data_IF_221979159344
#
_entry.id   IF_221979159344
#
_cell.length_a   1.000
_cell.length_b   1.000
_cell.length_c   1.000
_cell.angle_alpha   90.00
_cell.angle_beta   90.00
_cell.angle_gamma   90.00
#
_symmetry.space_group_name_H-M   'P 1'
#
loop_
_entity.id
_entity.type
_entity.pdbx_description
1 polymer ?
#
# COMPACT_ATOMS: atom_id res chain seq x y z
N UNK A 1 34.43 22.60 18.99
CA UNK A 1 33.88 23.21 17.46
C UNK A 1 33.14 22.20 17.05
N UNK A 2 31.73 21.98 17.04
CA UNK A 2 30.92 20.79 16.08
C UNK A 2 30.38 21.68 15.13
N UNK A 3 30.20 21.06 14.37
CA UNK A 3 29.46 19.68 13.28
C UNK A 3 29.74 19.70 11.49
N UNK A 4 29.16 19.12 11.43
CA UNK A 4 28.44 17.78 10.74
C UNK A 4 29.09 16.99 9.72
N UNK A 5 29.07 15.52 10.47
CA UNK A 5 28.22 14.38 9.19
C UNK A 5 28.22 14.26 8.29
N UNK A 6 29.29 13.71 7.19
CA UNK A 6 29.28 13.17 5.65
C UNK A 6 27.72 12.40 5.86
N UNK A 7 26.55 12.65 5.90
CA UNK A 7 25.71 11.30 5.78
C UNK A 7 25.51 10.99 4.22
N UNK A 8 25.82 10.25 4.01
CA UNK A 8 26.05 8.63 3.01
C UNK A 8 24.84 9.08 2.34
N UNK A 9 23.92 9.62 1.63
CA UNK A 9 23.06 9.79 0.23
C UNK A 9 22.26 8.56 0.39
N UNK A 10 22.19 7.49 1.35
CA UNK A 10 21.90 6.24 0.34
C UNK A 10 20.43 6.65 0.14
N UNK A 11 20.16 6.36 -0.95
CA UNK A 11 19.21 6.62 -1.93
C UNK A 11 18.62 5.07 -1.46
N UNK A 12 17.96 4.65 -0.46
CA UNK A 12 16.82 3.48 -0.20
C UNK A 12 15.76 3.59 -0.93
N UNK A 13 15.65 2.92 -1.86
CA UNK A 13 14.62 2.48 -2.56
C UNK A 13 13.31 2.39 -1.45
N UNK A 14 12.25 3.20 -1.97
CA UNK A 14 10.94 2.86 -0.78
C UNK A 14 10.85 1.67 -0.27
N UNK A 15 11.81 1.06 1.14
CA UNK A 15 11.55 0.10 1.62
C UNK A 15 9.89 -0.01 1.78
N UNK A 16 9.24 -1.21 1.00
CA UNK A 16 7.86 -1.66 1.30
C UNK A 16 7.79 -1.74 3.07
N UNK A 17 7.74 -0.86 3.59
CA UNK A 17 7.76 -1.34 5.55
C UNK A 17 6.38 -2.36 5.17
N UNK A 18 7.23 -3.62 5.50
CA UNK A 18 6.72 -5.03 6.02
C UNK A 18 5.57 -4.71 7.17
N UNK A 19 5.93 -3.50 8.15
CA UNK A 19 4.87 -3.33 8.93
C UNK A 19 3.69 -2.95 8.32
N UNK A 20 2.50 -3.67 7.79
CA UNK A 20 1.76 -3.09 7.54
C UNK A 20 0.35 -3.43 8.25
N UNK A 21 0.96 -3.30 9.76
CA UNK A 21 -0.03 -2.75 10.58
C UNK A 21 -0.81 -3.93 10.96
N UNK A 22 -0.77 -5.69 11.22
CA UNK A 22 -0.81 -6.48 11.57
C UNK A 22 -0.89 -6.46 12.77
N UNK A 23 -2.09 -5.60 13.35
CA UNK A 23 -2.35 -5.88 14.71
C UNK A 23 -3.10 -7.26 14.99
N UNK A 24 -2.39 -8.59 15.03
CA UNK A 24 -2.62 -9.68 15.36
C UNK A 24 -1.97 -10.41 15.84
N UNK A 25 -1.15 -10.67 17.41
CA UNK A 25 -0.70 -11.82 18.07
C UNK A 25 -0.88 -12.70 17.44
N UNK A 26 -0.97 -13.22 16.20
CA UNK A 26 -0.68 -14.72 16.10
C UNK A 26 0.40 -15.82 16.40
N UNK A 27 -0.03 -16.10 17.69
CA UNK A 27 1.02 -17.51 17.63
C UNK A 27 1.44 -18.18 16.97
N UNK A 28 2.59 -18.45 16.57
CA UNK A 28 3.09 -19.00 15.63
C UNK A 28 2.93 -20.93 15.39
N UNK A 29 2.40 -20.96 16.75
CA UNK A 29 2.38 -22.77 16.82
C UNK A 29 0.56 -23.16 16.49
N UNK A 30 0.12 -22.11 16.96
CA UNK A 30 -1.40 -22.47 16.33
C UNK A 30 -1.97 -22.75 14.94
N UNK A 31 -2.62 -23.92 15.22
CA UNK A 31 -3.22 -23.85 13.11
C UNK A 31 -3.40 -23.35 12.67
N UNK A 32 -3.42 -23.19 11.25
CA UNK A 32 -3.89 -22.01 10.64
C UNK A 32 -5.73 -21.71 10.67
N UNK A 33 -5.93 -20.53 11.34
CA UNK A 33 -7.91 -20.53 10.80
C UNK A 33 -8.76 -20.84 10.15
N UNK A 34 -9.00 -22.00 9.85
CA UNK A 34 -9.32 -22.48 8.33
C UNK A 34 -10.39 -21.85 8.14
N UNK A 35 -9.92 -20.57 7.67
CA UNK A 35 -11.68 -20.25 6.50
C UNK A 35 -12.18 -18.87 7.13
N UNK A 36 -11.05 -18.38 7.98
CA UNK A 36 -12.16 -17.28 8.64
C UNK A 36 -11.38 -15.90 7.14
N UNK A 37 -12.55 -15.55 6.89
CA UNK A 37 -12.46 -14.22 6.22
C UNK A 37 -11.21 -13.26 6.00
N UNK A 38 -10.56 -13.54 5.18
CA UNK A 38 -9.47 -12.60 5.44
C UNK A 38 -9.80 -11.10 5.19
N UNK A 39 -11.33 -10.72 4.69
CA UNK A 39 -11.79 -9.48 5.02
C UNK A 39 -12.44 -8.86 6.37
N UNK A 40 -12.25 -9.84 7.07
CA UNK A 40 -12.98 -9.72 8.37
C UNK A 40 -11.40 -9.37 9.36
N UNK A 41 -10.13 -9.98 8.62
CA UNK A 41 -8.70 -9.30 9.59
C UNK A 41 -8.13 -8.57 9.04
N UNK A 42 -8.72 -7.73 7.63
CA UNK A 42 -8.12 -6.59 7.53
C UNK A 42 -8.70 -5.61 7.72
N UNK A 43 -8.08 -4.66 8.67
CA UNK A 43 -8.54 -3.39 9.59
C UNK A 43 -9.25 -2.48 8.69
N UNK A 44 -9.67 -1.59 8.92
CA UNK A 44 -10.01 -0.55 7.61
C UNK A 44 -8.97 0.42 7.34
N UNK A 45 -8.27 0.77 8.40
CA UNK A 45 -7.02 1.35 8.66
C UNK A 45 -5.90 0.73 7.51
N UNK A 46 -5.88 -0.61 7.20
CA UNK A 46 -4.92 -1.38 6.51
C UNK A 46 -5.38 -0.73 5.06
N UNK A 47 -6.53 -0.57 4.89
CA UNK A 47 -7.03 -0.71 3.55
C UNK A 47 -6.84 0.80 3.21
N UNK A 48 -7.10 2.13 4.07
CA UNK A 48 -7.02 3.60 4.15
C UNK A 48 -5.26 3.59 3.87
N UNK A 49 -4.18 2.66 4.35
CA UNK A 49 -3.04 2.78 4.10
C UNK A 49 -2.63 2.33 2.80
N UNK A 50 -2.98 1.20 2.10
CA UNK A 50 -3.36 0.99 0.97
C UNK A 50 -4.17 1.92 -0.26
N UNK A 51 -4.65 2.27 0.04
CA UNK A 51 -5.48 3.36 -1.22
C UNK A 51 -4.59 4.73 -0.74
N UNK A 52 -4.02 5.39 0.20
CA UNK A 52 -2.92 6.22 0.40
C UNK A 52 -1.66 6.08 -0.42
N UNK A 53 -1.38 4.80 -0.61
CA UNK A 53 -0.02 4.36 -1.08
C UNK A 53 -0.44 4.45 -2.74
N UNK A 54 -1.18 3.93 -3.42
CA UNK A 54 -1.65 3.82 -4.80
C UNK A 54 -1.72 5.52 -5.33
N UNK A 55 -2.56 6.23 -4.05
CA UNK A 55 -2.89 7.56 -4.27
C UNK A 55 -1.18 8.43 -4.36
N UNK A 56 -0.01 7.93 -3.62
CA UNK A 56 0.90 8.50 -3.41
C UNK A 56 1.82 8.50 -4.68
N UNK A 57 1.37 7.22 -5.24
CA UNK A 57 2.40 6.58 -6.97
C UNK A 57 1.55 7.69 -7.78
N UNK A 58 0.12 7.36 -7.67
CA UNK A 58 -0.31 8.57 -9.13
C UNK A 58 -0.15 10.17 -9.02
N UNK A 59 -0.34 10.40 -7.58
CA UNK A 59 0.81 11.67 -7.48
C UNK A 59 2.22 12.06 -8.24
N UNK A 60 2.87 11.20 -7.82
CA UNK A 60 4.36 11.58 -8.49
C UNK A 60 4.68 11.16 -10.18
N UNK A 61 3.86 9.81 -11.01
CA UNK A 61 3.54 10.22 -12.03
C UNK A 61 2.42 11.57 -13.08
N UNK A 62 1.46 11.72 -12.26
CA UNK A 62 0.78 13.14 -12.81
C UNK A 62 1.53 14.81 -11.97
N UNK A 63 1.78 14.82 -13.06
CA UNK A 63 2.14 16.82 -12.77
C UNK A 63 0.48 17.18 -12.73
N UNK A 64 -0.05 17.17 -10.81
CA UNK A 64 -1.13 17.28 -10.55
C UNK A 64 -0.94 18.66 -10.33
N UNK A 65 -1.15 19.79 -11.18
CA UNK A 65 -1.09 21.25 -10.67
C UNK A 65 -2.75 21.62 -10.62
N UNK A 66 -3.78 21.18 -9.79
CA UNK A 66 -5.08 21.81 -9.44
C UNK A 66 -5.58 20.71 -8.50
N UNK A 67 -6.31 21.59 -7.48
CA UNK A 67 -7.09 20.63 -6.06
C UNK A 67 -8.03 19.52 -7.05
N UNK A 68 -8.50 19.55 -8.06
CA UNK A 68 -9.69 19.40 -8.48
C UNK A 68 -9.09 17.66 -8.85
N UNK A 69 -7.87 17.78 -9.41
CA UNK A 69 -7.05 16.56 -9.85
C UNK A 69 -6.81 15.66 -8.86
N UNK A 70 -6.43 15.94 -7.80
CA UNK A 70 -6.53 15.39 -6.17
C UNK A 70 -7.54 14.56 -6.47
N UNK A 71 -8.75 14.87 -6.22
CA UNK A 71 -9.64 14.37 -6.10
C UNK A 71 -10.18 12.91 -6.92
N UNK A 72 -10.03 13.41 -8.23
CA UNK A 72 -10.04 12.62 -9.34
C UNK A 72 -8.96 11.19 -9.12
N UNK A 73 -8.00 11.67 -8.00
CA UNK A 73 -6.80 10.76 -8.02
C UNK A 73 -7.32 9.94 -6.81
N UNK A 74 -7.87 10.11 -5.99
CA UNK A 74 -8.54 9.53 -4.91
C UNK A 74 -9.71 8.74 -5.53
N UNK A 75 -10.52 8.95 -6.16
CA UNK A 75 -11.59 8.32 -6.24
C UNK A 75 -10.81 6.63 -7.42
N UNK A 76 -9.66 7.63 -8.14
CA UNK A 76 -9.50 6.29 -8.71
C UNK A 76 -8.70 5.08 -7.98
N UNK A 77 -7.95 5.65 -6.86
CA UNK A 77 -7.02 5.16 -5.90
C UNK A 77 -8.13 4.10 -4.84
N UNK A 78 -9.29 4.97 -4.91
CA UNK A 78 -10.19 3.70 -3.88
C UNK A 78 -10.87 2.70 -5.02
N UNK A 79 -10.78 3.08 -6.00
CA UNK A 79 -11.82 2.22 -7.29
C UNK A 79 -10.83 0.93 -7.85
N UNK A 80 -9.26 1.60 -7.94
CA UNK A 80 -8.55 -0.02 -7.99
C UNK A 80 -8.63 -0.68 -6.92
N UNK A 81 -8.42 -0.02 -5.93
CA UNK A 81 -8.54 -1.24 -4.42
C UNK A 81 -9.54 -1.68 -4.05
N UNK A 82 -10.81 -1.37 -4.37
CA UNK A 82 -11.85 -1.96 -3.93
C UNK A 82 -12.39 -3.53 -4.86
N UNK A 83 -11.87 -2.82 -6.34
CA UNK A 83 -11.31 -4.15 -7.68
C UNK A 83 -10.54 -5.14 -6.73
N UNK A 84 -9.71 -4.63 -6.58
CA UNK A 84 -8.70 -5.46 -6.20
C UNK A 84 -9.05 -6.47 -4.98
N UNK A 85 -9.88 -5.38 -3.98
CA UNK A 85 -10.45 -6.13 -2.87
C UNK A 85 -11.13 -7.22 -2.89
N UNK A 86 -12.23 -6.92 -4.14
CA UNK A 86 -13.21 -7.93 -4.48
C UNK A 86 -12.55 -9.12 -4.99
N UNK A 87 -12.06 -8.72 -5.64
CA UNK A 87 -11.22 -9.69 -6.74
C UNK A 87 -9.93 -10.98 -5.90
N UNK A 88 -9.97 -10.42 -4.54
CA UNK A 88 -8.70 -11.44 -4.04
C UNK A 88 -9.24 -11.79 -3.35
N UNK A 89 -8.84 -13.44 -3.25
CA UNK A 89 -9.33 -14.81 -2.43
C UNK A 89 -8.50 -14.76 -1.16
N UNK A 90 -7.85 -14.53 -1.03
CA UNK A 90 -6.94 -14.15 0.40
C UNK A 90 -5.66 -12.89 0.34
N UNK A 91 -5.49 -12.56 1.85
CA UNK A 91 -4.81 -11.27 1.99
C UNK A 91 -3.86 -11.16 0.89
N UNK A 92 -2.70 -12.21 1.47
CA UNK A 92 -1.72 -12.62 0.62
C UNK A 92 -1.85 -12.11 -0.88
N UNK A 93 -3.02 -12.68 -2.02
CA UNK A 93 -3.36 -12.32 -3.08
C UNK A 93 -3.19 -10.79 -3.20
N UNK A 94 -4.45 -10.59 -2.41
CA UNK A 94 -5.04 -8.81 -2.28
C UNK A 94 -3.66 -7.60 -2.22
N UNK A 95 -2.63 -8.01 -1.25
CA UNK A 95 -1.37 -7.12 -1.35
C UNK A 95 -0.47 -7.64 -2.12
N UNK A 96 -0.52 -8.90 -3.10
CA UNK A 96 0.17 -8.85 -4.43
C UNK A 96 -0.53 -8.27 -5.05
N UNK A 97 -1.69 -7.98 -5.61
CA UNK A 97 -2.11 -7.95 -6.57
C UNK A 97 -1.88 -5.88 -6.37
N UNK A 98 -2.52 -5.14 -5.27
CA UNK A 98 -1.97 -3.83 -4.76
C UNK A 98 -0.45 -3.51 -5.99
N UNK A 99 0.58 -4.38 -4.96
CA UNK A 99 1.96 -4.36 -5.38
C UNK A 99 2.10 -4.62 -6.93
N UNK A 100 1.62 -5.21 -7.30
CA UNK A 100 1.49 -5.54 -9.16
C UNK A 100 1.41 -4.16 -9.92
N UNK A 101 -0.25 -3.71 -9.09
CA UNK A 101 -0.39 -2.50 -9.75
C UNK A 101 -0.21 -1.40 -9.47
N UNK A 102 0.69 -0.87 -8.44
CA UNK A 102 1.42 0.20 -8.16
C UNK A 102 3.08 0.03 -8.69
N UNK A 103 3.71 -1.03 -9.32
CA UNK A 103 4.67 -1.41 -10.27
C UNK A 103 4.22 -1.22 -11.40
N UNK A 104 3.57 -1.75 -11.58
CA UNK A 104 2.82 -0.81 -13.15
C UNK A 104 2.40 0.17 -13.72
N UNK A 105 2.06 1.22 -12.75
CA UNK A 105 1.94 2.89 -12.61
C UNK A 105 2.93 3.74 -12.24
N UNK A 106 4.12 3.30 -11.97
CA UNK A 106 5.46 3.04 -11.83
C UNK A 106 6.32 3.51 -13.04
N UNK A 107 6.21 2.43 -13.94
CA UNK A 107 6.78 1.53 -15.03
C UNK A 107 6.25 2.55 -16.25
N UNK A 108 4.78 2.92 -16.48
CA UNK A 108 4.48 3.91 -17.78
C UNK A 108 5.19 5.46 -17.52
N UNK A 109 6.25 5.18 -18.07
CA UNK A 109 6.95 6.59 -18.54
C UNK A 109 6.84 6.57 -20.39
#
# INVERSE_FOLDING_TARGET
>A
PRDPTSQHTTHEPPAMDANWGVGVGVDLNAPPPTGEDWRAQLLPEARSRVVNKIMECLKKHLPVSVPEGLNELQIIAVRFEDKIYTAATSQSDYLRKVSLKMLSMETNT
#
